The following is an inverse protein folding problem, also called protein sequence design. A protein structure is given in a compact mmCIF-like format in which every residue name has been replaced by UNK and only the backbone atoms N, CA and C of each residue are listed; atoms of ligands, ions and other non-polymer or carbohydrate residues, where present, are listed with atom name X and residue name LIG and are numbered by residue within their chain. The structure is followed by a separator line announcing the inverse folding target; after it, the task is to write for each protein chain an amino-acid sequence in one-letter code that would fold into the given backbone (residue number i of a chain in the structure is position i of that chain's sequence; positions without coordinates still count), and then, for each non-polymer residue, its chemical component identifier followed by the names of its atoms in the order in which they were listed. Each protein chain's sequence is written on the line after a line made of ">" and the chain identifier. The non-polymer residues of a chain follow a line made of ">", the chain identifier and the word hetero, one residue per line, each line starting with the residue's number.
data_IF_820076483360
#
_entry.id   IF_820076483360
#
_cell.length_a   1.000
_cell.length_b   1.000
_cell.length_c   1.000
_cell.angle_alpha   90.00
_cell.angle_beta   90.00
_cell.angle_gamma   90.00
#
_symmetry.space_group_name_H-M   'P 1'
#
loop_
_entity.id
_entity.type
_entity.pdbx_description
1 polymer ?
#
# COMPACT_ATOMS: atom_id res chain seq x y z
N UNK A 1 -8.48 2.16 -9.56
CA UNK A 1 -7.09 2.70 -9.55
C UNK A 1 -6.78 2.28 -10.76
N UNK A 2 -6.06 3.26 -11.73
CA UNK A 2 -5.84 3.41 -13.00
C UNK A 2 -4.54 2.55 -12.73
N UNK A 3 -4.81 1.51 -14.07
CA UNK A 3 -3.60 0.55 -14.57
C UNK A 3 -2.54 1.72 -15.01
N UNK A 4 -0.95 1.54 -15.23
CA UNK A 4 -0.17 1.97 -15.68
C UNK A 4 -0.29 1.90 -16.83
N UNK A 5 0.05 3.40 -17.99
CA UNK A 5 -0.13 3.29 -19.11
C UNK A 5 1.06 2.19 -20.00
N UNK A 6 0.60 1.55 -20.94
CA UNK A 6 1.72 0.42 -21.66
C UNK A 6 2.96 0.82 -21.92
N UNK A 7 2.95 2.26 -22.12
CA UNK A 7 4.36 3.08 -22.49
C UNK A 7 5.08 3.13 -20.69
N UNK A 8 4.42 3.56 -19.86
CA UNK A 8 4.93 3.73 -18.53
C UNK A 8 5.47 2.57 -18.35
N UNK A 9 5.02 0.92 -18.56
CA UNK A 9 4.84 -0.27 -18.07
C UNK A 9 6.53 -0.39 -18.92
N UNK A 10 6.18 -0.05 -20.05
CA UNK A 10 7.75 -0.48 -20.89
C UNK A 10 8.87 0.00 -20.61
N UNK A 11 8.61 1.38 -20.48
CA UNK A 11 9.54 2.21 -19.67
C UNK A 11 10.45 1.72 -18.14
N UNK A 12 9.65 1.64 -17.70
CA UNK A 12 9.68 1.25 -16.29
C UNK A 12 10.73 -0.27 -16.48
N UNK A 13 10.51 -1.14 -17.07
CA UNK A 13 11.10 -2.41 -17.21
C UNK A 13 11.93 -2.20 -18.03
N UNK A 14 12.21 -1.42 -19.10
CA UNK A 14 13.47 -0.74 -19.67
C UNK A 14 14.59 -0.21 -18.89
N UNK A 15 14.21 0.48 -17.57
CA UNK A 15 15.11 0.80 -16.89
C UNK A 15 15.77 0.41 -15.72
N UNK A 16 14.61 -0.96 -15.48
CA UNK A 16 15.00 -2.15 -14.76
C UNK A 16 16.22 -2.78 -15.38
N UNK A 17 15.77 -3.47 -16.39
CA UNK A 17 17.10 -4.28 -17.50
C UNK A 17 18.02 -3.52 -17.60
N UNK A 18 18.08 -1.66 -17.82
CA UNK A 18 19.38 -1.16 -17.81
C UNK A 18 20.50 -1.19 -16.73
N UNK A 19 19.66 -1.17 -15.85
CA UNK A 19 20.00 -1.05 -14.22
C UNK A 19 20.83 -2.16 -14.02
N UNK A 20 20.37 -3.72 -14.15
CA UNK A 20 20.37 -4.64 -14.09
C UNK A 20 21.69 -4.96 -15.02
N UNK A 21 21.86 -4.73 -16.39
CA UNK A 21 22.50 -4.49 -16.66
C UNK A 21 24.52 -3.78 -16.36
N UNK A 22 23.77 -2.64 -16.12
CA UNK A 22 24.61 -1.80 -15.67
C UNK A 22 25.74 -2.46 -14.39
N UNK A 23 24.55 -2.19 -13.63
CA UNK A 23 25.08 -3.81 -12.66
C UNK A 23 26.15 -4.80 -12.66
N UNK A 24 25.46 -5.77 -13.92
CA UNK A 24 26.41 -6.95 -14.14
C UNK A 24 27.48 -6.58 -14.96
N UNK A 25 27.33 -5.32 -15.58
CA UNK A 25 28.81 -4.99 -16.29
C UNK A 25 30.30 -4.40 -14.97
N UNK A 26 29.58 -3.39 -14.17
CA UNK A 26 30.12 -3.05 -13.39
C UNK A 26 31.06 -4.20 -12.47
N UNK A 27 30.53 -5.40 -12.54
CA UNK A 27 30.62 -6.64 -11.50
C UNK A 27 31.08 -7.76 -12.46
N UNK A 28 31.45 -7.20 -13.84
CA UNK A 28 32.53 -8.28 -14.36
C UNK A 28 31.35 -9.22 -15.21
N UNK A 29 30.31 -9.16 -14.61
CA UNK A 29 29.61 -10.40 -15.19
C UNK A 29 29.20 -10.87 -16.68
N UNK A 30 29.31 -11.90 -16.80
CA UNK A 30 29.37 -12.18 -18.41
C UNK A 30 27.81 -11.86 -19.02
N UNK A 31 27.07 -11.27 -18.40
CA UNK A 31 25.54 -11.70 -19.09
C UNK A 31 25.00 -9.79 -19.08
N UNK A 32 25.73 -8.79 -18.95
CA UNK A 32 25.87 -7.92 -19.41
C UNK A 32 24.83 -7.32 -20.96
N UNK A 33 25.39 -7.82 -21.60
CA UNK A 33 25.06 -7.44 -22.92
C UNK A 33 23.38 -7.94 -22.99
N UNK A 34 23.08 -9.36 -22.85
CA UNK A 34 21.65 -9.13 -22.79
C UNK A 34 20.79 -8.15 -22.21
N UNK A 35 21.02 -8.24 -20.63
CA UNK A 35 20.13 -7.07 -20.38
C UNK A 35 20.36 -5.82 -20.76
N UNK A 36 21.28 -4.99 -21.70
CA UNK A 36 21.19 -4.13 -22.17
C UNK A 36 20.53 -4.59 -23.52
N UNK A 37 20.83 -5.62 -24.41
CA UNK A 37 19.81 -5.54 -25.56
C UNK A 37 18.37 -5.67 -24.75
N UNK A 38 18.00 -6.60 -24.07
CA UNK A 38 16.31 -6.42 -23.73
C UNK A 38 15.58 -5.06 -23.26
N UNK A 39 17.19 -4.31 -22.60
CA UNK A 39 16.43 -2.61 -22.29
C UNK A 39 15.90 -2.30 -23.59
N UNK A 40 16.78 -1.92 -24.28
CA UNK A 40 16.74 -1.49 -25.46
C UNK A 40 15.50 -1.92 -26.12
N UNK A 41 15.68 -3.43 -26.58
CA UNK A 41 14.24 -3.77 -27.08
C UNK A 41 12.85 -3.52 -26.48
N UNK A 42 12.72 -3.62 -25.07
CA UNK A 42 11.66 -2.73 -23.94
C UNK A 42 11.45 -1.27 -24.48
N UNK A 43 12.55 -0.88 -24.39
CA UNK A 43 12.05 0.78 -24.84
C UNK A 43 11.71 1.36 -26.33
N UNK A 44 12.34 0.39 -27.47
CA UNK A 44 11.61 0.56 -28.93
C UNK A 44 10.50 -0.31 -28.52
N UNK A 45 10.22 -0.90 -28.14
CA UNK A 45 8.23 -1.23 -28.26
C UNK A 45 7.53 -0.53 -27.67
N UNK A 46 8.32 0.00 -26.30
CA UNK A 46 7.22 1.21 -25.23
C UNK A 46 6.84 2.23 -26.07
N UNK A 47 7.81 2.45 -27.37
CA UNK A 47 7.76 4.01 -27.65
C UNK A 47 6.82 3.59 -29.51
N UNK A 48 7.54 2.60 -29.68
CA UNK A 48 6.83 2.49 -31.78
C UNK A 48 5.92 1.50 -31.42
N UNK A 49 5.16 0.56 -30.65
CA UNK A 49 4.36 -0.13 -30.21
C UNK A 49 3.66 -0.62 -29.26
N UNK A 50 3.25 0.33 -28.05
CA UNK A 50 3.20 0.26 -26.54
C UNK A 50 2.02 -0.79 -26.40
N UNK A 51 1.28 -1.08 -27.17
CA UNK A 51 -0.48 -2.49 -27.65
C UNK A 51 0.50 -3.49 -26.87
N UNK A 52 1.94 -3.54 -27.74
CA UNK A 52 1.84 -5.40 -27.45
C UNK A 52 2.46 -5.83 -26.40
N UNK A 53 3.07 -4.75 -25.24
CA UNK A 53 3.37 -4.25 -23.86
C UNK A 53 1.61 -4.78 -23.04
N UNK A 54 0.35 -4.33 -23.89
CA UNK A 54 -0.57 -4.26 -22.90
C UNK A 54 -1.39 -5.82 -22.11
N UNK A 55 -0.67 -6.89 -22.99
CA UNK A 55 -1.12 -8.52 -21.96
C UNK A 55 -0.23 -8.41 -21.10
N UNK A 56 1.14 -8.24 -20.79
CA UNK A 56 1.93 -8.52 -20.16
C UNK A 56 1.48 -7.18 -18.64
N UNK A 57 1.61 -5.98 -18.95
CA UNK A 57 0.90 -5.01 -18.17
C UNK A 57 -0.62 -5.70 -17.21
N UNK A 58 -1.22 -5.84 -18.36
CA UNK A 58 -2.71 -6.54 -17.61
C UNK A 58 -2.31 -7.64 -16.24
N UNK A 59 -1.53 -8.53 -16.72
CA UNK A 59 -0.89 -9.88 -15.98
C UNK A 59 -0.30 -9.07 -15.21
N UNK A 60 0.56 -8.32 -14.93
CA UNK A 60 1.00 -7.46 -13.88
C UNK A 60 0.53 -6.43 -12.83
N UNK A 61 -0.63 -6.03 -13.54
CA UNK A 61 -1.56 -5.45 -12.79
C UNK A 61 -2.41 -6.26 -12.12
N UNK A 62 -3.00 -7.56 -12.50
CA UNK A 62 -3.44 -8.21 -12.06
C UNK A 62 -2.65 -9.21 -10.66
N UNK A 63 -1.36 -9.46 -11.27
CA UNK A 63 -0.28 -9.87 -9.88
C UNK A 63 -0.65 -8.97 -8.53
N UNK A 64 -0.07 -7.50 -8.83
CA UNK A 64 -0.21 -6.86 -8.19
C UNK A 64 -1.11 -6.19 -7.33
N UNK A 65 -2.70 -7.11 -7.80
CA UNK A 65 -4.30 -7.12 -7.00
C UNK A 65 -4.09 -8.25 -6.38
N UNK A 66 -3.66 -9.55 -6.60
CA UNK A 66 -3.85 -10.22 -5.78
C UNK A 66 -2.77 -10.27 -4.68
N UNK A 67 -1.37 -10.07 -4.84
CA UNK A 67 -0.66 -9.77 -4.05
C UNK A 67 -1.30 -8.15 -2.87
N UNK A 68 -1.34 -7.37 -3.08
CA UNK A 68 -2.58 -6.21 -2.40
C UNK A 68 -3.45 -7.20 -1.49
N UNK A 69 -4.08 -7.81 -2.24
CA UNK A 69 -5.30 -8.81 -1.44
C UNK A 69 -4.99 -9.56 -0.63
N UNK A 70 -3.38 -10.15 -0.52
CA UNK A 70 -3.01 -11.28 0.67
C UNK A 70 -1.98 -10.09 1.59
N UNK A 71 -1.71 -9.57 1.04
CA UNK A 71 -0.24 -8.60 1.56
C UNK A 71 -0.79 -7.52 2.59
N UNK A 72 -1.87 -6.83 2.30
CA UNK A 72 -2.82 -5.82 3.01
C UNK A 72 -3.11 -6.25 4.11
N UNK A 73 -4.42 -7.50 4.53
CA UNK A 73 -4.42 -7.56 5.51
C UNK A 73 -4.13 -8.34 6.57
N UNK A 74 -2.68 -9.09 5.77
CA UNK A 74 -1.44 -9.37 6.41
C UNK A 74 -0.87 -8.54 7.17
N UNK A 75 -0.64 -7.41 6.80
CA UNK A 75 0.10 -6.54 7.29
C UNK A 75 -0.61 -5.45 8.22
N UNK A 76 -2.18 -5.54 8.35
CA UNK A 76 -3.08 -5.26 9.12
C UNK A 76 -3.15 -5.88 10.04
N UNK A 77 -3.03 -7.22 10.00
CA UNK A 77 -3.15 -8.50 11.38
C UNK A 77 -1.96 -7.94 11.98
N UNK A 78 -0.56 -7.92 11.23
CA UNK A 78 0.85 -7.76 12.20
C UNK A 78 0.05 -6.75 13.19
N UNK A 79 0.19 -5.36 12.65
CA UNK A 79 -0.33 -4.24 13.22
C UNK A 79 -1.05 -4.06 14.37
N UNK A 80 -2.14 -4.91 14.18
CA UNK A 80 -2.99 -4.92 15.38
C UNK A 80 -2.92 -6.29 16.20
N UNK A 81 -2.67 -7.33 16.01
CA UNK A 81 -2.36 -8.13 16.95
C UNK A 81 -0.56 -7.55 17.62
N UNK A 82 0.01 -7.12 16.63
CA UNK A 82 1.54 -6.84 17.57
C UNK A 82 1.57 -5.72 18.36
N UNK A 83 0.76 -4.65 17.91
CA UNK A 83 0.72 -3.03 18.45
C UNK A 83 -0.82 -3.01 19.15
N UNK A 84 -1.72 -3.60 18.48
CA UNK A 84 -3.02 -2.82 19.29
C UNK A 84 -3.41 -3.49 20.46
N UNK A 85 -3.28 -4.90 20.35
CA UNK A 85 -3.64 -5.95 21.39
C UNK A 85 -3.24 -6.01 22.33
N UNK A 86 -1.82 -5.62 22.16
CA UNK A 86 -0.81 -5.97 23.59
C UNK A 86 -0.93 -4.69 24.37
N UNK A 87 -0.81 -3.26 23.46
CA UNK A 87 -1.27 -1.97 24.35
C UNK A 87 -2.73 -2.02 24.92
N UNK A 88 -3.92 -2.76 24.04
CA UNK A 88 -5.25 -2.76 25.06
C UNK A 88 -4.89 -3.97 26.16
N UNK A 89 -4.11 -4.97 26.15
CA UNK A 89 -3.95 -6.01 27.10
C UNK A 89 -3.74 -5.19 28.49
N UNK A 90 -2.20 -4.53 28.04
CA UNK A 90 -1.68 -3.84 29.20
C UNK A 90 -2.40 -2.53 30.00
N UNK A 91 -3.43 -1.90 28.86
CA UNK A 91 -4.35 -1.22 29.64
C UNK A 91 -5.57 -1.58 30.54
N UNK A 92 -5.81 -3.03 30.04
CA UNK A 92 -6.70 -3.88 30.80
C UNK A 92 -6.22 -4.04 32.20
N UNK A 93 -5.17 -4.47 32.16
CA UNK A 93 -4.00 -4.90 33.62
C UNK A 93 -3.67 -3.45 34.11
N UNK A 94 -3.75 -3.16 33.80
CA UNK A 94 -3.34 -1.53 34.44
C UNK A 94 -4.79 -0.87 35.07
N UNK A 95 -6.00 -1.35 34.96
CA UNK A 95 -6.89 -0.92 35.32
C UNK A 95 -7.82 -0.25 34.65
N UNK A 96 -7.28 0.23 33.65
CA UNK A 96 -7.52 1.72 32.84
C UNK A 96 -9.15 0.87 31.82
N UNK A 97 -9.96 1.62 31.78
CA UNK A 97 -11.51 1.33 30.72
C UNK A 97 -11.65 2.57 29.96
N UNK A 98 -10.50 2.75 29.57
CA UNK A 98 -11.09 3.97 28.26
C UNK A 98 -12.42 4.04 27.52
N UNK A 99 -12.57 2.48 26.90
CA UNK A 99 -13.76 2.73 26.26
C UNK A 99 -15.21 2.43 26.87
N UNK A 100 -14.94 2.32 28.78
CA UNK A 100 -16.11 1.77 29.74
C UNK A 100 -16.69 1.04 29.17
N UNK A 101 -15.97 0.10 29.18
CA UNK A 101 -16.82 -1.71 28.28
C UNK A 101 -17.68 -2.52 29.67
N UNK A 102 -17.27 -1.96 30.73
CA UNK A 102 -18.02 -2.89 31.81
C UNK A 102 -19.31 -2.62 31.72
N UNK A 103 -20.20 -3.35 31.56
CA UNK A 103 -22.04 -2.89 31.97
C UNK A 103 -22.12 -2.45 33.65
N UNK A 104 -22.83 -1.40 33.59
CA UNK A 104 -22.65 -1.06 35.20
C UNK A 104 -24.61 -0.76 35.37
N UNK A 105 -25.26 -2.27 35.75
CA UNK A 105 -26.61 -2.36 35.80
C UNK A 105 -27.50 -1.06 36.76
N UNK A 106 -26.36 -0.63 37.35
CA UNK A 106 -27.17 0.67 38.51
C UNK A 106 -27.19 2.12 37.35
N UNK A 107 -26.95 2.15 36.28
CA UNK A 107 -26.45 3.41 35.35
C UNK A 107 -28.05 3.73 35.11
N UNK A 108 -28.47 4.24 35.74
CA UNK A 108 -29.81 4.90 34.57
C UNK A 108 -29.57 5.53 33.24
N UNK A 109 -28.35 5.50 32.74
CA UNK A 109 -28.45 6.21 31.21
C UNK A 109 -27.06 5.85 31.33
N UNK A 110 -26.73 6.01 29.75
CA UNK A 110 -25.62 5.53 29.23
C UNK A 110 -24.68 7.11 27.98
N UNK A 111 -26.09 8.18 28.12
CA UNK A 111 -25.84 8.97 27.86
C UNK A 111 -25.26 10.20 28.16
N UNK A 112 -23.88 10.93 27.70
CA UNK A 112 -23.37 11.89 28.67
C UNK A 112 -23.70 13.25 27.52
N UNK A 113 -24.48 14.37 28.49
CA UNK A 113 -24.91 15.59 28.05
C UNK A 113 -23.61 15.98 28.07
N UNK A 114 -23.59 16.50 26.20
CA UNK A 114 -22.43 17.63 26.19
C UNK A 114 -22.72 18.81 26.00
N UNK A 115 -22.05 19.49 26.64
CA UNK A 115 -22.59 21.30 26.40
C UNK A 115 -21.13 21.75 26.12
N UNK A 116 -20.93 22.50 25.22
CA UNK A 116 -21.86 22.92 24.31
C UNK A 116 -22.65 21.66 23.20
N UNK A 117 -23.55 21.28 23.20
CA UNK A 117 -24.26 20.13 22.01
C UNK A 117 -23.38 20.35 20.68
N UNK A 118 -22.71 20.56 20.37
CA UNK A 118 -21.77 20.14 19.21
C UNK A 118 -20.60 21.26 18.49
N UNK A 119 -19.84 20.93 18.19
CA UNK A 119 -19.14 21.62 17.29
C UNK A 119 -19.58 22.88 16.68
N UNK A 120 -19.21 24.43 16.52
CA UNK A 120 -19.71 25.18 16.16
C UNK A 120 -20.06 25.45 14.26
N UNK A 121 -21.24 25.48 13.60
CA UNK A 121 -21.41 25.51 12.72
C UNK A 121 -20.84 25.45 11.55
N UNK A 122 -19.55 26.35 11.83
CA UNK A 122 -18.30 26.87 10.70
C UNK A 122 -17.19 26.02 10.98
N UNK A 123 -17.13 24.86 12.12
CA UNK A 123 -16.07 24.20 12.73
C UNK A 123 -15.93 23.03 10.97
N UNK A 124 -16.78 22.47 10.50
CA UNK A 124 -17.04 21.04 9.50
C UNK A 124 -16.30 22.00 8.11
N UNK A 125 -15.94 23.00 8.27
CA UNK A 125 -15.07 24.03 6.84
C UNK A 125 -13.78 23.83 7.44
N UNK A 126 -13.43 23.87 8.61
CA UNK A 126 -12.12 23.68 8.79
C UNK A 126 -11.80 22.52 9.50
N UNK A 127 -11.83 21.22 8.30
CA UNK A 127 -11.16 19.89 9.05
C UNK A 127 -10.00 19.47 8.58
N UNK A 128 -9.14 20.54 8.22
CA UNK A 128 -8.20 20.27 8.18
C UNK A 128 -7.10 21.68 8.80
#
# INVERSE_FOLDING_TARGET
>A
MQSSSDRGFGYVFAGFAALVGALSLYKGGAHWPYWLAAAVMLALVAFYRPSLLAPLNRLWTKLGLVLFAVVSPLALGIVYYGCITPVGWLMRLSGKDPLRLRFEPERKSYWVSRQPPGPPPKSLMNQF
#
